data_IF_349575514191
#
_entry.id   IF_349575514191
#
_cell.length_a   1.000
_cell.length_b   1.000
_cell.length_c   1.000
_cell.angle_alpha   90.00
_cell.angle_beta   90.00
_cell.angle_gamma   90.00
#
_symmetry.space_group_name_H-M   'P 1'
#
loop_
_entity.id
_entity.type
_entity.pdbx_description
1 polymer ?
#
# COMPACT_ATOMS: atom_id res chain seq x y z
N UNK A 1 -22.12 -11.87 6.29
CA UNK A 1 -21.81 -11.96 4.21
C UNK A 1 -20.96 -13.14 4.01
N UNK A 2 -21.67 -13.68 3.60
CA UNK A 2 -20.16 -14.42 2.23
C UNK A 2 -19.45 -13.23 1.56
N UNK A 3 -18.05 -13.15 1.73
CA UNK A 3 -17.37 -12.06 0.83
C UNK A 3 -15.93 -12.97 0.10
N UNK A 4 -16.11 -12.91 -1.10
CA UNK A 4 -15.19 -13.04 -2.06
C UNK A 4 -13.92 -12.26 -1.82
N UNK A 5 -12.65 -12.01 -1.27
CA UNK A 5 -11.71 -11.42 -1.35
C UNK A 5 -10.60 -11.87 -2.70
N UNK A 6 -10.35 -10.88 -3.67
CA UNK A 6 -9.55 -11.26 -4.87
C UNK A 6 -8.28 -10.40 -4.63
N UNK A 7 -7.40 -11.47 -4.63
CA UNK A 7 -5.69 -10.63 -4.59
C UNK A 7 -4.94 -10.85 -5.81
N UNK A 8 -3.73 -9.98 -6.22
CA UNK A 8 -3.48 -10.80 -7.52
C UNK A 8 -2.89 -11.99 -7.55
N UNK A 9 -2.85 -12.20 -8.38
CA UNK A 9 -2.21 -13.68 -8.48
C UNK A 9 -0.84 -13.87 -8.93
N UNK A 10 -0.50 -12.19 -8.91
CA UNK A 10 1.12 -12.44 -8.94
C UNK A 10 2.45 -12.59 -7.92
N UNK A 11 1.71 -12.27 -6.66
CA UNK A 11 2.36 -12.54 -5.19
C UNK A 11 1.55 -13.12 -4.45
N UNK A 12 2.08 -14.19 -3.62
CA UNK A 12 1.93 -15.25 -2.69
C UNK A 12 1.27 -13.70 -1.56
N UNK A 13 0.33 -14.01 -0.61
CA UNK A 13 0.11 -13.16 0.03
C UNK A 13 0.37 -14.05 1.56
N UNK A 14 1.26 -12.92 2.24
CA UNK A 14 1.53 -13.23 3.92
C UNK A 14 1.43 -12.27 4.64
N UNK A 15 0.73 -12.33 5.82
CA UNK A 15 0.25 -11.24 6.92
C UNK A 15 1.43 -10.25 7.14
N UNK A 16 2.79 -11.20 7.00
CA UNK A 16 4.15 -10.78 7.96
C UNK A 16 4.90 -9.79 6.87
N UNK A 17 4.61 -9.99 5.94
CA UNK A 17 5.10 -9.44 4.46
C UNK A 17 5.51 -8.18 4.74
N UNK A 18 6.28 -7.23 4.16
CA UNK A 18 6.24 -5.56 4.17
C UNK A 18 5.54 -5.02 3.28
N UNK A 19 4.63 -4.11 3.75
CA UNK A 19 4.17 -3.13 2.64
C UNK A 19 3.00 -3.12 1.51
N UNK A 20 2.08 -2.62 1.10
CA UNK A 20 1.70 -2.67 -0.29
C UNK A 20 0.02 -3.36 0.50
N UNK A 21 -0.40 -3.56 -1.38
CA UNK A 21 -1.81 -4.02 -1.25
C UNK A 21 -2.04 -5.35 -0.54
N UNK A 22 -0.67 -6.31 -0.49
CA UNK A 22 -0.80 -7.93 -0.30
C UNK A 22 -0.98 -7.79 1.44
N UNK A 23 -0.25 -6.61 2.03
CA UNK A 23 -0.12 -6.75 3.48
C UNK A 23 -1.90 -5.90 3.87
N UNK A 24 -2.69 -5.40 3.23
CA UNK A 24 -3.59 -4.75 3.32
C UNK A 24 -4.57 -5.88 2.71
N UNK A 25 -5.01 -6.37 2.20
CA UNK A 25 -5.54 -7.65 1.54
C UNK A 25 -5.65 -8.44 2.59
N UNK A 26 -4.74 -8.97 3.39
CA UNK A 26 -4.56 -9.56 4.46
C UNK A 26 -5.15 -9.16 5.75
N UNK A 27 -5.11 -8.02 5.89
CA UNK A 27 -5.25 -7.34 7.05
C UNK A 27 -7.02 -6.85 7.23
N UNK A 28 -7.73 -6.97 5.77
CA UNK A 28 -8.72 -6.41 5.38
C UNK A 28 -9.18 -8.13 5.87
N UNK A 29 -8.97 -9.08 5.28
CA UNK A 29 -9.81 -10.44 5.35
C UNK A 29 -9.98 -10.76 7.01
N UNK A 30 -8.43 -10.55 7.58
CA UNK A 30 -8.58 -10.79 8.81
C UNK A 30 -9.79 -10.18 9.85
N UNK A 31 -9.72 -8.54 9.52
CA UNK A 31 -10.47 -7.59 10.04
C UNK A 31 -12.06 -8.15 9.72
N UNK A 32 -12.58 -8.34 8.54
CA UNK A 32 -13.59 -9.11 8.38
C UNK A 32 -14.39 -10.24 9.14
N UNK A 33 -13.30 -11.25 8.91
CA UNK A 33 -13.78 -12.53 9.70
C UNK A 33 -14.09 -11.97 11.16
N UNK A 34 -13.00 -11.08 11.57
CA UNK A 34 -13.20 -10.53 13.44
C UNK A 34 -14.61 -10.11 13.25
N UNK A 35 -14.87 -9.56 12.38
CA UNK A 35 -16.07 -9.06 12.91
C UNK A 35 -17.76 -9.67 12.02
N UNK A 36 -17.11 -11.29 12.05
CA UNK A 36 -18.12 -11.95 11.70
C UNK A 36 -18.61 -12.80 10.45
N UNK A 37 -17.82 -11.88 9.48
CA UNK A 37 -18.18 -12.75 7.83
C UNK A 37 -17.96 -13.55 7.23
N UNK A 38 -18.04 -14.22 6.75
CA UNK A 38 -17.60 -15.64 6.19
C UNK A 38 -16.90 -15.00 4.93
N UNK A 39 -15.37 -15.52 4.90
CA UNK A 39 -14.43 -14.27 3.91
C UNK A 39 -13.63 -15.77 3.35
N UNK A 40 -13.49 -15.59 1.95
CA UNK A 40 -12.53 -16.55 1.59
C UNK A 40 -11.52 -15.45 0.69
N UNK A 41 -10.38 -16.09 0.76
CA UNK A 41 -9.48 -14.78 -0.05
C UNK A 41 -8.85 -15.67 -1.39
N UNK A 42 -9.32 -15.53 -2.56
CA UNK A 42 -9.22 -16.05 -3.81
C UNK A 42 -7.24 -15.16 -4.61
N UNK A 43 -6.78 -16.19 -4.06
CA UNK A 43 -5.06 -15.66 -4.62
C UNK A 43 -4.32 -16.93 -4.76
N UNK A 44 -2.78 -16.65 -4.78
CA UNK A 44 -2.08 -17.71 -6.04
C UNK A 44 -1.56 -18.30 -4.47
N UNK A 45 -1.10 -19.73 -4.79
CA UNK A 45 -0.91 -20.72 -4.53
C UNK A 45 0.75 -20.51 -3.62
N UNK A 46 1.05 -20.95 -2.87
CA UNK A 46 1.89 -20.21 -1.49
C UNK A 46 1.75 -18.88 -0.62
N UNK A 47 0.51 -18.55 -0.77
CA UNK A 47 -0.07 -17.82 0.31
C UNK A 47 -0.81 -18.31 1.66
N UNK A 48 -0.30 -17.68 2.24
CA UNK A 48 -0.62 -17.93 3.85
C UNK A 48 -0.97 -17.02 4.34
N UNK A 49 -2.53 -17.09 4.95
CA UNK A 49 -3.02 -16.23 5.75
C UNK A 49 -3.84 -17.02 6.87
N UNK A 50 -3.45 -17.14 8.16
CA UNK A 50 -4.08 -17.64 9.03
C UNK A 50 -5.46 -17.26 9.54
N UNK A 51 -6.50 -18.17 9.41
CA UNK A 51 -7.89 -17.86 9.93
C UNK A 51 -9.14 -17.19 8.81
N UNK A 52 -8.17 -17.34 8.05
CA UNK A 52 -9.16 -17.09 6.95
C UNK A 52 -8.77 -17.91 5.46
N UNK A 53 -9.95 -18.72 4.99
CA UNK A 53 -10.16 -19.58 4.20
C UNK A 53 -9.22 -19.40 2.83
N UNK A 54 -8.95 -19.99 2.05
CA UNK A 54 -8.17 -19.75 0.96
C UNK A 54 -8.83 -20.63 -0.65
N UNK A 55 -8.33 -20.00 -1.65
CA UNK A 55 -9.00 -20.55 -2.80
C UNK A 55 -8.35 -20.21 -3.67
N UNK A 56 -7.27 -21.15 -4.09
CA UNK A 56 -5.95 -20.82 -4.84
C UNK A 56 -6.15 -20.59 -6.28
N UNK A 57 -4.93 -20.66 -6.89
CA UNK A 57 -4.53 -20.88 -8.01
C UNK A 57 -3.01 -21.43 -8.83
N UNK A 58 -2.74 -21.69 -9.71
CA UNK A 58 -1.35 -21.53 -9.68
C UNK A 58 -0.56 -20.39 -10.03
N UNK A 59 0.45 -20.22 -9.91
CA UNK A 59 1.43 -19.39 -10.25
C UNK A 59 1.31 -18.93 -11.95
N UNK A 60 0.91 -17.57 -12.15
CA UNK A 60 1.31 -17.25 -13.95
C UNK A 60 2.79 -17.40 -14.30
N UNK A 61 2.91 -18.41 -15.09
CA UNK A 61 4.35 -17.50 -15.95
C UNK A 61 4.71 -16.95 -15.99
N UNK A 62 3.90 -16.04 -16.20
CA UNK A 62 4.89 -14.76 -16.80
C UNK A 62 4.28 -13.44 -15.36
N UNK A 63 3.91 -13.98 -14.05
CA UNK A 63 3.97 -13.38 -12.97
C UNK A 63 5.04 -11.94 -12.91
N UNK A 64 6.26 -12.65 -13.17
CA UNK A 64 7.57 -11.54 -12.82
C UNK A 64 7.16 -10.20 -14.32
N UNK A 65 6.50 -10.57 -14.91
CA UNK A 65 6.64 -9.47 -16.05
C UNK A 65 4.91 -8.36 -15.16
N UNK A 66 4.53 -8.90 -15.06
CA UNK A 66 3.45 -8.11 -14.45
C UNK A 66 3.97 -6.82 -12.69
N UNK A 67 4.96 -7.52 -12.77
CA UNK A 67 5.70 -6.55 -11.35
C UNK A 67 6.35 -5.55 -11.62
N UNK A 68 6.88 -5.70 -13.55
CA UNK A 68 7.43 -4.38 -13.71
C UNK A 68 6.58 -3.17 -13.94
N UNK A 69 6.79 -2.01 -13.30
CA UNK A 69 6.05 -0.87 -13.36
C UNK A 69 6.40 0.02 -14.52
N UNK A 70 5.18 0.09 -15.36
CA UNK A 70 5.02 1.01 -16.57
C UNK A 70 6.11 1.98 -16.68
N UNK A 71 6.25 2.62 -15.55
CA UNK A 71 7.15 4.22 -15.78
C UNK A 71 7.15 4.86 -17.32
N UNK A 72 5.99 5.27 -17.72
CA UNK A 72 5.67 5.56 -19.00
C UNK A 72 6.13 5.14 -20.53
N UNK A 73 6.34 3.20 -19.95
CA UNK A 73 6.19 2.26 -21.26
C UNK A 73 4.79 1.83 -20.83
N UNK A 74 4.71 1.11 -22.18
CA UNK A 74 3.25 -0.01 -22.40
C UNK A 74 3.48 -1.32 -21.72
N UNK A 75 2.74 -1.36 -20.47
CA UNK A 75 2.43 -2.42 -19.85
C UNK A 75 3.00 -3.84 -20.40
N UNK A 76 3.71 -4.33 -19.59
CA UNK A 76 3.93 -5.85 -20.53
C UNK A 76 2.67 -6.59 -20.51
N UNK A 77 2.40 -7.32 -21.77
CA UNK A 77 1.31 -8.53 -22.11
C UNK A 77 1.79 -9.95 -20.82
N UNK A 78 0.41 -10.20 -19.89
CA UNK A 78 0.88 -10.66 -18.74
C UNK A 78 -0.70 -12.17 -19.14
N UNK A 79 -0.29 -12.56 -20.49
CA UNK A 79 -1.50 -13.46 -20.46
C UNK A 79 -2.05 -14.57 -19.28
N UNK A 80 -1.19 -15.31 -18.75
CA UNK A 80 -1.32 -16.48 -18.01
C UNK A 80 -1.41 -15.58 -16.43
N UNK A 81 -1.54 -14.08 -16.40
CA UNK A 81 -2.05 -13.74 -14.79
C UNK A 81 -3.46 -13.38 -15.81
N UNK A 82 -4.16 -13.38 -16.51
CA UNK A 82 -5.08 -12.67 -17.10
C UNK A 82 -6.12 -14.21 -16.68
N UNK A 83 -5.38 -15.59 -17.62
CA UNK A 83 -5.48 -16.87 -17.41
C UNK A 83 -6.25 -17.18 -15.44
N UNK A 84 -5.03 -16.68 -14.73
CA UNK A 84 -5.28 -17.08 -13.35
C UNK A 84 -6.53 -16.41 -12.74
N UNK A 85 -6.37 -14.93 -13.14
CA UNK A 85 -8.12 -13.92 -12.95
C UNK A 85 -9.04 -14.89 -13.65
N UNK A 86 -9.08 -15.45 -14.61
CA UNK A 86 -10.47 -16.11 -15.00
C UNK A 86 -11.10 -17.23 -14.29
N UNK A 87 -9.79 -18.47 -14.13
CA UNK A 87 -9.83 -19.04 -12.82
C UNK A 87 -10.19 -18.77 -11.38
N UNK A 88 -9.51 -18.09 -10.84
CA UNK A 88 -10.17 -17.19 -9.45
C UNK A 88 -11.55 -16.67 -9.83
N UNK A 89 -12.46 -15.83 -10.95
CA UNK A 89 -13.83 -15.55 -10.97
C UNK A 89 -14.40 -16.91 -11.18
N UNK A 90 -14.07 -17.89 -11.91
CA UNK A 90 -14.96 -19.34 -11.75
C UNK A 90 -15.36 -19.99 -10.88
N UNK A 91 -14.25 -19.87 -10.32
CA UNK A 91 -14.78 -20.33 -8.62
C UNK A 91 -15.69 -19.38 -7.80
N UNK A 92 -14.90 -18.21 -8.04
CA UNK A 92 -15.79 -17.31 -6.94
C UNK A 92 -17.34 -17.55 -7.35
N UNK A 93 -18.13 -17.50 -8.53
CA UNK A 93 -19.02 -17.81 -9.48
C UNK A 93 -19.49 -19.19 -8.58
N UNK A 94 -18.81 -20.45 -8.10
CA UNK A 94 -19.51 -21.56 -8.20
C UNK A 94 -19.43 -21.17 -6.58
N UNK A 95 -18.89 -20.07 -5.59
CA UNK A 95 -19.22 -19.88 -4.55
C UNK A 95 -20.53 -19.09 -4.18
N UNK A 96 -20.81 -18.51 -4.86
CA UNK A 96 -21.86 -17.98 -4.60
C UNK A 96 -21.67 -16.89 -3.68
N UNK A 97 -20.84 -15.93 -3.28
CA UNK A 97 -20.47 -14.90 -2.62
C UNK A 97 -21.30 -13.92 -2.14
N UNK A 98 -21.63 -13.30 -1.38
CA UNK A 98 -22.94 -12.15 -1.03
C UNK A 98 -22.20 -10.51 -1.93
N UNK A 99 -21.46 -10.65 -1.86
CA UNK A 99 -20.46 -9.90 -2.43
C UNK A 99 -18.97 -9.97 -2.71
N UNK A 100 -18.09 -9.27 -3.87
CA UNK A 100 -16.85 -9.60 -3.99
C UNK A 100 -15.96 -8.07 -3.81
N UNK A 101 -14.98 -8.57 -3.01
CA UNK A 101 -13.59 -6.96 -2.49
C UNK A 101 -12.77 -6.96 -3.76
N UNK A 102 -12.63 -6.59 -4.58
CA UNK A 102 -11.83 -6.99 -5.95
C UNK A 102 -10.89 -6.01 -5.49
N UNK A 103 -9.28 -6.70 -5.50
CA UNK A 103 -8.15 -5.80 -5.48
C UNK A 103 -6.80 -6.53 -6.21
N UNK A 104 -7.65 -7.05 -7.24
CA UNK A 104 -6.58 -7.44 -8.39
C UNK A 104 -6.01 -5.97 -9.41
N UNK A 105 -4.98 -5.64 -9.82
CA UNK A 105 -4.53 -4.25 -10.76
C UNK A 105 -4.82 -4.72 -12.03
N UNK A 106 -5.07 -5.57 -12.58
CA UNK A 106 -5.28 -6.06 -13.90
C UNK A 106 -6.59 -6.11 -14.77
N UNK A 107 -7.14 -5.43 -15.97
CA UNK A 107 -7.96 -5.16 -16.54
C UNK A 107 -8.61 -6.60 -16.80
N UNK A 108 -8.27 -7.67 -16.96
CA UNK A 108 -9.59 -8.74 -16.68
C UNK A 108 -10.26 -8.81 -15.48
N UNK A 109 -9.55 -8.80 -14.10
CA UNK A 109 -10.21 -8.69 -12.99
C UNK A 109 -11.54 -7.64 -13.11
N UNK A 110 -11.39 -6.80 -13.82
CA UNK A 110 -13.03 -5.80 -13.99
C UNK A 110 -13.85 -6.68 -14.87
N UNK A 111 -13.17 -6.84 -16.18
CA UNK A 111 -14.55 -7.87 -17.24
C UNK A 111 -15.07 -8.97 -16.43
N UNK A 112 -14.12 -10.02 -15.66
CA UNK A 112 -14.76 -11.46 -15.19
C UNK A 112 -15.48 -11.19 -13.99
N UNK A 113 -15.60 -10.06 -13.38
CA UNK A 113 -16.67 -9.21 -12.40
C UNK A 113 -17.94 -9.10 -12.98
N UNK A 114 -18.16 -8.16 -13.89
CA UNK A 114 -19.63 -8.09 -14.43
C UNK A 114 -20.59 -9.20 -14.14
N UNK A 115 -21.21 -8.25 -13.35
CA UNK A 115 -22.81 -9.21 -13.11
C UNK A 115 -22.34 -9.79 -11.93
N UNK A 116 -21.35 -9.44 -11.15
CA UNK A 116 -21.30 -9.68 -9.35
C UNK A 116 -21.33 -7.89 -8.66
N UNK A 117 -22.02 -8.64 -7.54
CA UNK A 117 -21.91 -7.49 -6.67
C UNK A 117 -20.31 -7.33 -6.00
N UNK A 118 -19.94 -6.52 -6.75
CA UNK A 118 -17.93 -6.30 -6.90
C UNK A 118 -17.94 -5.03 -6.51
N UNK A 119 -16.89 -4.56 -5.44
CA UNK A 119 -16.45 -3.35 -4.97
C UNK A 119 -15.07 -3.40 -5.59
N UNK A 120 -14.81 -2.55 -6.72
CA UNK A 120 -13.21 -2.69 -7.27
C UNK A 120 -12.18 -1.90 -6.48
N UNK A 121 -11.62 -1.49 -6.08
CA UNK A 121 -10.08 -0.98 -5.11
C UNK A 121 -9.40 -0.58 -5.91
N UNK A 122 -9.12 0.46 -6.41
CA UNK A 122 -7.83 1.03 -6.90
C UNK A 122 -6.67 1.69 -6.80
N UNK A 123 -5.87 0.79 -5.98
CA UNK A 123 -4.38 0.77 -5.10
C UNK A 123 -3.57 1.42 -6.18
N UNK A 124 -3.66 1.98 -7.19
CA UNK A 124 -2.38 1.73 -8.13
C UNK A 124 -3.26 3.41 -8.60
N UNK A 125 -2.24 4.35 -9.09
CA UNK A 125 -2.34 5.34 -10.10
C UNK A 125 -2.64 4.58 -11.46
N UNK A 126 -3.82 5.68 -12.15
CA UNK A 126 -3.85 5.17 -13.58
C UNK A 126 -2.96 5.44 -14.70
N UNK A 127 -1.79 4.47 -14.28
CA UNK A 127 -0.81 3.82 -16.07
C UNK A 127 -0.89 2.92 -16.20
N UNK A 128 -1.89 2.19 -16.40
CA UNK A 128 -1.88 1.27 -17.59
C UNK A 128 -3.39 1.40 -17.69
N UNK A 129 -3.33 2.00 -19.49
CA UNK A 129 -4.56 2.57 -20.16
C UNK A 129 -5.48 1.43 -19.89
N UNK A 130 -5.22 -0.19 -20.50
CA UNK A 130 -6.47 -1.17 -19.94
C UNK A 130 -7.05 -0.87 -19.00
N UNK A 131 -6.45 -0.93 -17.73
CA UNK A 131 -6.82 -0.71 -16.47
C UNK A 131 -7.63 0.72 -16.51
N UNK A 132 -7.55 1.14 -17.10
CA UNK A 132 -8.56 2.96 -17.05
C UNK A 132 -9.20 2.60 -17.62
N UNK A 133 -9.28 1.85 -19.11
CA UNK A 133 -10.68 1.66 -19.92
C UNK A 133 -11.36 0.75 -19.21
N UNK A 134 -10.69 -0.24 -18.72
CA UNK A 134 -12.00 -1.46 -18.00
C UNK A 134 -12.72 -0.63 -16.47
N UNK A 135 -12.25 0.13 -15.86
CA UNK A 135 -12.60 1.37 -14.97
C UNK A 135 -13.47 1.90 -15.18
N UNK A 136 -13.22 2.65 -16.46
CA UNK A 136 -14.43 3.60 -16.81
C UNK A 136 -15.98 3.00 -17.20
N UNK A 137 -15.59 1.85 -17.77
CA UNK A 137 -16.55 1.31 -18.20
C UNK A 137 -17.23 0.10 -16.92
N UNK A 138 -16.74 0.91 -15.58
CA UNK A 138 -16.97 0.14 -14.28
C UNK A 138 -18.53 1.42 -13.68
N UNK A 139 -19.60 0.76 -13.23
CA UNK A 139 -20.28 1.63 -12.37
C UNK A 139 -19.71 2.48 -11.53
N UNK A 140 -19.49 4.03 -11.49
CA UNK A 140 -18.81 4.72 -10.43
C UNK A 140 -19.27 4.50 -9.01
N UNK A 141 -20.44 3.62 -8.33
CA UNK A 141 -20.33 3.76 -7.23
C UNK A 141 -19.50 2.15 -6.63
N UNK A 142 -19.07 1.71 -7.53
CA UNK A 142 -18.25 0.27 -7.45
C UNK A 142 -16.92 0.71 -7.45
N UNK A 143 -16.29 1.44 -7.80
CA UNK A 143 -15.27 2.03 -7.57
C UNK A 143 -14.88 2.66 -6.17
N UNK A 144 -13.45 2.10 -5.75
CA UNK A 144 -13.08 2.93 -4.71
C UNK A 144 -11.25 3.01 -4.88
N UNK A 145 -10.82 4.25 -4.59
CA UNK A 145 -9.54 4.71 -4.61
C UNK A 145 -8.97 4.59 -3.04
N UNK A 146 -7.79 4.32 -2.64
CA UNK A 146 -6.99 4.50 -1.20
C UNK A 146 -6.74 5.73 -0.65
N UNK A 147 -7.11 6.55 -1.46
CA UNK A 147 -7.00 8.37 -0.57
C UNK A 147 -7.82 9.43 -1.62
N UNK A 148 -7.76 10.26 -1.34
CA UNK A 148 -8.36 11.47 -2.01
C UNK A 148 -7.12 11.86 -3.29
N UNK A 149 -6.17 11.76 -3.22
CA UNK A 149 -4.65 11.90 -4.13
C UNK A 149 -5.29 10.95 -5.50
N UNK A 150 -5.12 9.95 -4.85
CA UNK A 150 -5.87 8.54 -6.14
C UNK A 150 -7.21 9.11 -6.95
N UNK A 151 -7.86 9.29 -6.08
CA UNK A 151 -9.53 9.66 -6.34
C UNK A 151 -9.26 10.80 -7.28
N UNK A 152 -8.41 11.73 -7.24
CA UNK A 152 -8.22 13.03 -8.24
C UNK A 152 -7.59 12.60 -9.40
N UNK A 153 -6.49 11.76 -8.92
CA UNK A 153 -5.73 11.16 -10.37
C UNK A 153 -6.36 10.64 -11.01
N UNK A 154 -7.15 9.93 -10.95
CA UNK A 154 -8.21 8.62 -11.62
C UNK A 154 -9.35 9.69 -12.35
N UNK A 155 -9.91 10.77 -11.51
CA UNK A 155 -11.04 11.37 -12.05
C UNK A 155 -10.10 12.48 -13.58
N UNK A 156 -8.34 12.80 -13.46
CA UNK A 156 -7.67 13.50 -14.31
C UNK A 156 -7.68 12.45 -15.29
N UNK A 157 -7.76 11.08 -15.06
CA UNK A 157 -7.76 9.85 -16.43
C UNK A 157 -8.76 9.61 -16.65
N UNK A 158 -10.08 10.53 -16.81
CA UNK A 158 -11.75 10.21 -16.98
C UNK A 158 -12.33 9.09 -16.30
N UNK A 159 -11.99 8.56 -15.34
CA UNK A 159 -13.17 7.41 -14.30
C UNK A 159 -13.22 8.03 -13.04
N UNK A 160 -14.94 8.24 -13.08
CA UNK A 160 -15.92 8.66 -12.00
C UNK A 160 -15.26 7.36 -10.96
N UNK A 161 -14.18 8.20 -9.82
CA UNK A 161 -14.52 7.29 -8.59
C UNK A 161 -14.83 8.07 -7.37
N UNK A 162 -16.21 7.52 -6.77
CA UNK A 162 -16.76 8.36 -5.50
C UNK A 162 -16.86 7.93 -4.12
N UNK A 163 -15.68 6.72 -4.11
CA UNK A 163 -15.06 6.61 -2.81
C UNK A 163 -13.72 6.70 -2.55
N UNK A 164 -13.71 7.00 -1.53
CA UNK A 164 -12.19 6.81 -0.81
C UNK A 164 -12.32 5.92 0.77
N UNK A 165 -11.90 4.97 0.53
CA UNK A 165 -11.26 3.80 1.15
C UNK A 165 -10.53 3.30 1.85
N UNK A 166 -9.75 4.44 2.78
CA UNK A 166 -8.20 4.57 3.23
C UNK A 166 -8.07 3.46 3.61
N UNK A 167 -6.25 3.20 3.25
CA UNK A 167 -5.64 1.95 3.79
C UNK A 167 -5.72 2.46 5.95
N UNK A 168 -5.91 1.70 6.64
CA UNK A 168 -4.82 1.64 7.65
C UNK A 168 -4.02 0.72 8.21
N UNK A 169 -3.57 1.39 9.57
CA UNK A 169 -2.29 -0.07 9.83
C UNK A 169 -2.77 -0.03 11.37
N UNK A 170 -2.74 -1.35 11.72
CA UNK A 170 -2.51 -1.97 13.03
C UNK A 170 -1.76 -1.49 13.62
N UNK A 171 -2.41 -1.09 15.49
CA UNK A 171 -1.58 -0.82 16.23
C UNK A 171 -1.41 -1.70 17.13
N UNK A 172 0.13 -2.35 17.05
CA UNK A 172 0.72 -3.33 17.57
C UNK A 172 1.96 -2.70 18.62
N UNK A 173 1.40 -3.07 19.78
CA UNK A 173 2.50 -2.98 20.82
C UNK A 173 3.89 -3.00 20.32
N UNK A 174 5.01 -1.89 19.73
CA UNK A 174 6.01 -1.77 20.00
C UNK A 174 6.25 -1.11 21.56
N UNK A 175 7.81 -1.32 21.63
CA UNK A 175 8.22 -1.06 22.88
C UNK A 175 8.64 0.43 22.51
N UNK A 176 8.60 1.38 23.72
CA UNK A 176 8.76 2.29 23.48
C UNK A 176 10.28 2.37 23.69
N UNK A 177 11.19 2.34 22.50
CA UNK A 177 12.69 2.40 22.46
C UNK A 177 13.30 4.13 22.57
N UNK A 178 14.49 3.88 22.83
CA UNK A 178 15.14 5.41 22.92
C UNK A 178 16.17 6.09 21.26
N UNK A 179 14.94 6.49 20.92
CA UNK A 179 15.55 6.24 19.29
C UNK A 179 17.30 6.89 19.23
N UNK A 180 17.81 6.16 18.52
CA UNK A 180 19.08 6.40 17.92
C UNK A 180 18.83 7.59 17.03
N UNK A 181 20.33 8.11 17.04
CA UNK A 181 20.05 9.09 15.79
C UNK A 181 20.59 9.03 14.81
N UNK A 182 19.27 8.15 14.08
CA UNK A 182 19.44 7.52 12.66
C UNK A 182 18.05 7.70 11.60
N UNK A 183 18.14 7.94 10.69
CA UNK A 183 17.24 8.34 9.94
C UNK A 183 16.96 6.96 9.27
N UNK A 184 15.64 6.49 8.91
CA UNK A 184 15.32 5.15 8.03
C UNK A 184 14.54 5.39 6.99
N UNK A 185 15.11 4.83 5.59
CA UNK A 185 14.85 4.67 4.69
C UNK A 185 13.97 3.38 4.50
N UNK A 186 12.76 3.40 4.09
CA UNK A 186 11.84 1.60 4.39
C UNK A 186 11.24 1.62 2.81
N UNK A 187 10.78 0.38 2.39
CA UNK A 187 10.47 0.24 0.99
C UNK A 187 11.02 -0.59 0.09
N UNK A 188 10.78 -0.85 -0.84
CA UNK A 188 11.37 -1.50 -2.27
C UNK A 188 12.63 -0.01 -3.00
N UNK A 189 13.97 -0.85 -3.20
CA UNK A 189 14.97 -0.48 -3.52
C UNK A 189 14.89 0.21 -4.82
N UNK A 190 13.85 1.35 -5.25
CA UNK A 190 13.41 1.15 -6.84
C UNK A 190 12.93 2.98 -7.10
N UNK A 191 13.79 3.62 -8.32
CA UNK A 191 13.56 5.22 -8.74
C UNK A 191 12.56 5.90 -8.40
N UNK A 192 10.91 5.07 -8.17
CA UNK A 192 9.97 6.11 -7.80
C UNK A 192 10.08 6.61 -6.16
N UNK A 193 11.07 5.56 -5.69
CA UNK A 193 10.97 5.57 -4.20
C UNK A 193 12.04 6.90 -3.83
N UNK A 194 12.69 7.16 -4.63
CA UNK A 194 13.70 8.48 -4.58
C UNK A 194 14.97 8.30 -3.36
N UNK A 195 15.43 7.04 -3.83
CA UNK A 195 16.32 6.67 -2.47
C UNK A 195 17.49 7.55 -2.35
N UNK A 196 18.17 8.29 -3.66
CA UNK A 196 18.75 9.50 -4.05
C UNK A 196 18.98 10.19 -2.74
N UNK A 197 17.39 10.85 -2.98
CA UNK A 197 17.09 12.26 -2.32
C UNK A 197 17.12 12.25 -1.04
N UNK A 198 16.68 10.89 -0.40
CA UNK A 198 16.11 10.55 0.99
C UNK A 198 17.68 10.39 1.50
N UNK A 199 19.01 9.56 1.28
CA UNK A 199 20.08 9.81 1.39
C UNK A 199 20.99 10.89 1.56
N UNK A 200 21.16 11.81 0.38
CA UNK A 200 20.92 13.05 0.53
C UNK A 200 20.77 13.83 1.55
N UNK A 201 19.59 13.96 1.98
CA UNK A 201 19.03 14.78 2.41
C UNK A 201 19.06 14.54 3.86
N UNK A 202 19.33 13.20 4.45
CA UNK A 202 19.82 12.50 5.86
C UNK A 202 21.15 12.97 5.82
N UNK A 203 21.97 12.78 4.75
CA UNK A 203 23.64 13.42 4.93
C UNK A 203 23.72 14.91 5.35
N UNK A 204 22.81 15.54 4.60
CA UNK A 204 22.69 16.98 5.18
C UNK A 204 22.14 17.65 6.48
N UNK A 205 20.96 17.06 6.84
CA UNK A 205 20.25 16.49 8.64
C UNK A 205 21.85 16.16 9.37
N UNK A 206 22.85 15.62 8.78
CA UNK A 206 23.76 14.98 9.75
C UNK A 206 23.29 13.68 10.14
N UNK A 207 22.39 13.17 9.70
CA UNK A 207 21.76 11.75 10.29
C UNK A 207 22.33 10.45 9.50
N UNK A 208 23.10 9.26 9.77
CA UNK A 208 23.13 8.26 9.25
C UNK A 208 22.24 7.36 8.85
N UNK A 209 21.92 6.93 7.68
CA UNK A 209 20.54 5.82 7.13
C UNK A 209 20.65 4.71 7.54
N UNK A 210 20.06 4.19 8.06
CA UNK A 210 19.51 2.41 8.03
C UNK A 210 18.42 2.43 6.77
N UNK A 211 18.85 1.75 5.67
CA UNK A 211 17.97 0.82 4.71
C UNK A 211 17.55 -0.35 4.25
N UNK A 212 16.08 -0.55 4.97
CA UNK A 212 15.21 -1.52 4.94
C UNK A 212 14.35 -1.67 3.66
N UNK A 213 14.83 -3.16 3.09
CA UNK A 213 14.34 -3.40 1.57
C UNK A 213 15.27 -3.98 1.00
N UNK A 214 14.75 -4.52 -0.31
CA UNK A 214 15.59 -5.43 -1.68
C UNK A 214 15.18 -4.17 -2.51
N UNK A 215 16.26 -4.12 -3.59
CA UNK A 215 16.50 -3.79 -5.26
C UNK A 215 15.30 -5.28 -5.64
N UNK A 216 14.49 -4.79 -6.31
CA UNK A 216 13.55 -5.51 -7.12
C UNK A 216 14.05 -5.19 -8.47
N UNK A 217 14.71 -3.95 -9.12
CA UNK A 217 15.37 -3.94 -10.88
C UNK A 217 16.32 -4.03 -10.78
N UNK A 218 17.16 -5.09 -11.29
CA UNK A 218 18.63 -5.37 -11.27
C UNK A 218 19.33 -4.00 -12.26
N UNK A 219 18.48 -3.81 -12.88
CA UNK A 219 18.75 -2.49 -13.65
C UNK A 219 18.78 -1.09 -12.96
N UNK A 220 18.26 -0.88 -11.54
CA UNK A 220 18.43 0.46 -11.03
C UNK A 220 19.75 0.21 -10.19
N UNK A 221 21.05 0.98 -10.73
CA UNK A 221 21.86 1.22 -10.11
C UNK A 221 21.68 2.36 -9.47
N UNK A 222 21.66 2.18 -8.26
CA UNK A 222 21.56 3.35 -7.04
C UNK A 222 23.15 3.14 -6.09
N UNK A 223 23.82 4.52 -5.62
CA UNK A 223 25.03 4.22 -4.69
C UNK A 223 23.67 4.36 -3.56
N UNK A 224 23.95 3.45 -2.49
CA UNK A 224 23.52 2.90 -1.52
C UNK A 224 24.95 3.31 -0.16
N UNK A 225 26.00 3.63 -0.79
CA UNK A 225 27.00 3.92 0.00
C UNK A 225 27.06 5.22 1.25
N UNK A 226 27.01 4.24 2.56
CA UNK A 226 27.02 5.42 3.86
C UNK A 226 25.55 4.93 4.24
N UNK A 227 24.68 4.07 3.90
CA UNK A 227 23.82 3.75 3.87
C UNK A 227 23.65 2.61 4.88
N UNK A 228 23.29 2.38 6.10
CA UNK A 228 23.24 0.60 6.75
C UNK A 228 22.33 -0.07 6.39
N UNK A 229 22.39 -1.01 5.74
CA UNK A 229 21.35 -2.34 4.96
C UNK A 229 21.21 -3.09 6.40
N UNK A 230 19.38 -3.23 6.17
CA UNK A 230 19.02 -4.43 6.95
C UNK A 230 18.37 -5.48 6.47
N UNK A 231 17.85 -5.38 5.05
CA UNK A 231 17.87 -6.47 3.90
C UNK A 231 15.81 -6.48 4.22
N UNK A 232 15.64 -7.26 3.84
CA UNK A 232 13.87 -7.42 4.02
C UNK A 232 13.76 -7.68 5.15
N UNK A 233 12.56 -6.75 6.10
CA UNK A 233 12.19 -7.20 7.38
C UNK A 233 11.25 -7.36 7.14
N UNK A 234 10.72 -8.29 8.38
CA UNK A 234 8.87 -8.52 8.49
C UNK A 234 8.35 -7.30 8.96
N UNK A 235 7.07 -7.18 8.39
CA UNK A 235 6.57 -6.39 9.13
C UNK A 235 6.47 -5.72 10.76
N UNK A 236 6.40 -6.49 11.10
CA UNK A 236 7.44 -6.17 13.07
C UNK A 236 8.55 -5.85 13.12
N UNK A 237 9.75 -6.39 12.61
CA UNK A 237 10.60 -6.22 12.61
C UNK A 237 11.05 -4.67 12.67
N UNK A 238 10.55 -4.33 10.68
CA UNK A 238 10.06 -2.75 10.51
C UNK A 238 9.61 -2.09 11.35
N UNK A 239 8.48 -2.11 12.04
CA UNK A 239 7.85 -1.12 12.96
C UNK A 239 8.39 -1.22 14.35
N UNK A 240 9.33 -2.16 14.64
CA UNK A 240 10.55 -2.28 15.92
C UNK A 240 11.87 -1.18 15.33
N UNK A 241 12.32 -1.25 14.31
CA UNK A 241 13.07 -0.03 13.31
C UNK A 241 12.65 1.09 13.39
N UNK A 242 11.59 1.31 13.18
CA UNK A 242 10.89 2.54 13.05
C UNK A 242 10.89 3.63 14.21
N UNK A 243 10.63 2.41 15.52
CA UNK A 243 10.35 2.94 17.39
C UNK A 243 12.15 3.21 17.38
N UNK A 244 12.84 2.72 17.11
CA UNK A 244 14.32 3.31 17.37
C UNK A 244 14.77 4.09 16.12
N UNK A 245 14.06 4.90 15.27
CA UNK A 245 14.62 5.45 14.79
C UNK A 245 14.25 7.59 14.58
N UNK A 246 15.18 7.87 14.90
CA UNK A 246 14.58 9.11 14.75
C UNK A 246 13.80 10.02 13.74
N UNK A 247 13.78 9.65 12.57
CA UNK A 247 12.73 10.24 11.40
C UNK A 247 12.43 8.52 10.76
N UNK A 248 11.61 8.63 9.81
CA UNK A 248 11.31 8.12 8.57
C UNK A 248 11.54 9.11 7.51
N UNK A 249 12.14 8.45 6.56
CA UNK A 249 12.18 9.60 4.98
C UNK A 249 11.81 8.88 4.02
N UNK A 250 10.16 9.62 3.03
CA UNK A 250 9.74 8.99 2.15
C UNK A 250 10.15 10.38 1.39
N UNK A 251 11.13 10.12 0.12
CA UNK A 251 11.24 10.78 -0.68
C UNK A 251 10.83 10.77 -2.23
N UNK A 252 9.84 10.15 -2.38
CA UNK A 252 8.97 9.41 -3.48
C UNK A 252 8.68 10.49 -4.31
N UNK A 253 9.05 9.77 -5.70
CA UNK A 253 9.08 10.35 -6.92
C UNK A 253 7.33 10.13 -7.53
N UNK A 254 6.78 9.34 -7.22
CA UNK A 254 5.74 9.08 -8.14
C UNK A 254 4.36 9.47 -7.10
N UNK A 255 3.37 9.51 -7.37
CA UNK A 255 1.88 9.49 -6.92
C UNK A 255 1.87 8.39 -5.89
N UNK A 256 2.10 8.73 -4.66
CA UNK A 256 2.02 7.62 -3.93
C UNK A 256 0.55 7.57 -3.59
N UNK A 257 0.33 6.28 -3.86
CA UNK A 257 -1.25 6.06 -3.65
C UNK A 257 -2.20 6.21 -2.13
N UNK A 258 -1.16 5.96 -1.21
CA UNK A 258 -1.28 5.97 -0.04
C UNK A 258 -0.31 6.60 0.96
N UNK A 259 1.40 5.91 1.20
CA UNK A 259 1.92 5.78 1.89
C UNK A 259 2.14 5.03 3.28
N UNK A 260 1.74 3.60 3.13
CA UNK A 260 1.82 2.62 3.85
C UNK A 260 2.90 2.54 4.89
N UNK A 261 4.32 3.34 4.39
CA UNK A 261 5.47 3.20 5.35
C UNK A 261 5.26 4.24 6.38
N UNK A 262 4.85 5.59 5.78
CA UNK A 262 4.60 6.72 6.29
C UNK A 262 3.69 6.83 7.85
N UNK A 263 2.58 5.47 7.19
CA UNK A 263 1.34 5.45 8.16
C UNK A 263 2.15 4.35 9.80
N UNK A 264 2.93 3.42 8.88
CA UNK A 264 3.62 2.47 10.05
C UNK A 264 4.35 3.24 10.44
N UNK A 265 5.16 4.08 10.52
CA UNK A 265 6.03 5.06 11.42
C UNK A 265 6.01 5.58 11.84
N UNK A 266 4.59 6.22 11.93
CA UNK A 266 3.87 7.40 12.42
C UNK A 266 3.07 6.19 14.18
N UNK A 267 2.73 5.11 13.44
CA UNK A 267 1.66 3.95 14.32
C UNK A 267 3.01 3.61 15.39
N UNK A 268 3.93 3.36 15.11
CA UNK A 268 5.52 3.44 15.88
C UNK A 268 5.72 4.71 17.07
N UNK A 269 5.29 5.48 16.40
CA UNK A 269 5.80 6.78 17.24
C UNK A 269 6.72 7.18 16.31
N UNK A 270 7.31 6.60 15.34
CA UNK A 270 8.37 7.77 14.35
C UNK A 270 7.88 8.98 13.60
N UNK A 271 8.82 10.01 13.92
CA UNK A 271 7.88 11.21 12.75
C UNK A 271 8.53 10.82 11.51
N UNK A 272 7.75 11.46 10.39
CA UNK A 272 8.10 11.27 9.22
C UNK A 272 8.35 12.81 8.03
N UNK A 273 9.27 12.83 7.59
CA UNK A 273 9.95 13.59 6.80
C UNK A 273 9.40 13.03 5.02
N UNK A 274 8.78 13.75 4.47
CA UNK A 274 8.26 13.04 3.48
C UNK A 274 7.96 14.31 2.29
N UNK A 275 8.47 13.83 0.88
CA UNK A 275 8.03 14.55 0.12
C UNK A 275 5.85 15.24 -0.33
N UNK A 276 5.79 16.42 0.01
CA UNK A 276 4.47 17.07 -0.23
C UNK A 276 3.92 16.28 -1.71
N UNK A 277 3.91 14.75 -2.17
CA UNK A 277 3.67 14.21 -3.13
C UNK A 277 2.22 12.95 -3.05
N UNK A 278 1.53 12.80 -3.98
CA UNK A 278 0.51 11.96 -3.75
C UNK A 278 -0.43 12.09 -2.40
N UNK A 279 -0.62 10.79 -1.64
CA UNK A 279 -1.51 11.18 -0.42
C UNK A 279 -0.86 10.83 0.72
N UNK A 280 0.94 10.98 0.66
CA UNK A 280 1.73 11.33 1.83
C UNK A 280 1.29 12.76 2.24
N UNK A 281 0.58 14.09 1.76
CA UNK A 281 0.04 15.03 2.10
C UNK A 281 -1.82 14.75 3.58
N UNK A 282 -1.87 13.68 2.71
CA UNK A 282 -3.00 13.38 3.80
C UNK A 282 -2.66 12.35 4.84
N UNK A 283 -1.81 11.77 5.00
CA UNK A 283 -1.56 10.62 5.54
C UNK A 283 -0.32 11.35 6.86
N UNK A 284 0.63 12.18 6.76
CA UNK A 284 1.25 12.78 7.63
C UNK A 284 0.82 14.37 7.55
N UNK A 285 0.18 14.44 9.21
CA UNK A 285 -0.13 15.71 9.89
C UNK A 285 1.25 16.35 9.90
N UNK A 286 0.84 17.87 9.11
CA UNK A 286 2.20 18.74 9.26
C UNK A 286 2.59 19.39 10.35
N UNK A 287 3.40 19.39 11.27
CA UNK A 287 4.09 19.81 12.27
C UNK A 287 3.27 19.14 13.52
N UNK A 288 2.55 17.91 13.26
CA UNK A 288 2.08 16.99 14.70
C UNK A 288 2.63 15.86 14.61
N UNK A 289 2.29 14.78 12.95
CA UNK A 289 3.22 13.46 12.75
C UNK A 289 4.20 13.55 11.98
N UNK A 290 5.04 14.49 11.25
CA UNK A 290 6.05 15.12 10.56
C UNK A 290 5.84 15.97 9.80
N UNK A 291 7.08 16.48 8.57
CA UNK A 291 6.97 17.50 8.53
C UNK A 291 6.78 17.18 6.44
N UNK A 292 6.28 17.82 5.85
CA UNK A 292 5.96 17.86 4.14
C UNK A 292 7.00 18.88 3.80
N UNK A 293 7.96 18.33 3.01
CA UNK A 293 8.98 18.84 1.82
C UNK A 293 8.67 19.19 0.91
N UNK A 294 9.22 19.66 0.02
CA UNK A 294 8.42 20.76 -1.92
C UNK A 294 9.39 19.17 -2.48
N UNK A 295 8.63 18.69 -3.57
CA UNK A 295 8.80 17.71 -4.53
C UNK A 295 10.36 17.73 -5.12
N UNK A 296 10.86 16.84 -4.97
CA UNK A 296 12.42 16.79 -5.66
C UNK A 296 13.42 17.67 -5.36
N UNK A 297 12.98 18.28 -4.24
CA UNK A 297 14.28 19.26 -3.41
C UNK A 297 14.61 18.68 -2.09
N UNK A 298 16.04 18.13 -2.18
CA UNK A 298 16.44 17.53 -1.39
C UNK A 298 17.04 18.85 0.04
N UNK A 299 17.15 19.75 -0.39
CA UNK A 299 17.33 20.69 0.87
C UNK A 299 15.79 20.69 1.81
N UNK A 300 15.19 20.79 0.99
CA UNK A 300 13.49 21.15 1.71
C UNK A 300 13.46 20.19 2.47
N UNK A 301 14.18 18.83 2.01
CA UNK A 301 13.28 17.61 2.56
C UNK A 301 14.60 17.40 4.03
N UNK A 302 15.52 18.47 3.62
CA UNK A 302 16.77 17.79 4.86
C UNK A 302 16.55 19.11 6.28
N UNK A 303 15.52 20.21 5.64
CA UNK A 303 14.81 21.13 7.21
C UNK A 303 13.54 20.12 7.49
N UNK A 304 13.04 19.14 6.67
CA UNK A 304 11.80 18.78 6.78
C UNK A 304 12.54 17.70 8.38
N UNK A 305 13.41 16.87 7.56
CA UNK A 305 14.05 15.96 8.69
C UNK A 305 14.85 16.36 10.19
N UNK A 306 15.32 17.32 10.09
CA UNK A 306 15.89 18.39 11.30
C UNK A 306 14.42 18.78 12.05
N UNK A 307 13.67 19.54 11.21
CA UNK A 307 11.79 19.79 12.68
C UNK A 307 11.74 18.24 12.88
N UNK A 308 11.48 17.22 12.60
CA UNK A 308 10.56 16.15 12.83
C UNK A 308 11.75 15.61 14.08
N UNK A 309 12.89 15.93 14.18
CA UNK A 309 13.87 15.49 15.86
C UNK A 309 12.99 16.44 17.05
N UNK A 310 12.47 17.23 16.58
CA UNK A 310 11.73 17.79 17.63
C UNK A 310 10.46 17.35 17.80
N UNK A 311 9.40 17.25 17.04
CA UNK A 311 8.29 16.45 17.71
C UNK A 311 8.05 15.15 18.97
N UNK A 312 7.26 15.50 19.58
CA UNK A 312 6.57 14.74 20.62
C UNK A 312 6.25 13.15 20.24
N UNK A 313 7.07 12.05 20.20
CA UNK A 313 7.12 11.10 19.51
C UNK A 313 5.33 10.35 19.92
N UNK A 314 4.83 10.48 21.35
CA UNK A 314 3.66 10.08 21.63
C UNK A 314 2.45 10.91 21.58
N UNK A 315 2.29 12.38 20.81
CA UNK A 315 1.67 12.91 19.58
C UNK A 315 1.39 12.65 18.67
N UNK A 316 3.24 12.23 17.60
CA UNK A 316 3.10 11.47 16.68
C UNK A 316 2.01 10.00 16.45
N UNK A 317 2.13 9.14 17.43
CA UNK A 317 1.68 7.73 18.04
C UNK A 317 0.26 8.20 17.74
N UNK A 318 -0.52 8.69 18.67
CA UNK A 318 -1.94 9.50 19.26
C UNK A 318 -2.42 9.73 17.44
N UNK A 319 -1.85 10.65 17.18
CA UNK A 319 -2.97 11.44 15.73
C UNK A 319 -2.56 9.79 14.50
N UNK A 320 -1.47 9.36 14.98
CA UNK A 320 -1.47 7.77 13.99
C UNK A 320 -3.08 7.14 14.28
N UNK A 321 -3.35 6.81 15.45
CA UNK A 321 -4.00 5.83 16.08
C UNK A 321 -5.76 6.61 15.76
N UNK A 322 -5.65 7.89 15.97
CA UNK A 322 -7.13 8.98 15.21
C UNK A 322 -7.29 8.70 13.96
N UNK A 323 -6.35 8.65 12.99
CA UNK A 323 -6.37 9.00 11.69
C UNK A 323 -6.12 7.79 10.91
N UNK A 324 -5.22 7.04 11.35
CA UNK A 324 -4.78 5.86 10.73
C UNK A 324 -4.81 4.35 10.94
N UNK A 325 -5.81 4.30 11.67
CA UNK A 325 -6.64 2.98 12.75
C UNK A 325 -6.87 1.85 11.58
N UNK A 326 -6.23 0.61 11.82
CA UNK A 326 -6.97 -0.26 10.61
C UNK A 326 -8.24 -0.49 11.37
N UNK A 327 -9.19 -0.36 12.54
CA UNK A 327 -10.27 -0.93 12.67
C UNK A 327 -11.17 0.32 11.88
N UNK A 328 -10.48 1.36 11.88
CA UNK A 328 -11.80 2.71 11.07
C UNK A 328 -11.51 2.17 9.87
N UNK A 329 -9.84 1.48 9.03
CA UNK A 329 -10.28 1.54 7.79
C UNK A 329 -11.03 -0.16 6.91
N UNK A 330 -11.29 -0.89 8.08
CA UNK A 330 -12.05 -2.06 7.54
C UNK A 330 -13.55 -1.60 8.12
N UNK A 331 -14.08 -0.72 8.91
CA UNK A 331 -15.30 0.20 8.81
C UNK A 331 -15.84 0.65 7.53
N UNK A 332 -14.82 1.09 7.50
CA UNK A 332 -15.18 1.62 5.85
C UNK A 332 -15.24 1.04 4.68
N UNK A 333 -14.61 -0.17 4.51
CA UNK A 333 -14.55 -1.09 3.51
C UNK A 333 -15.99 -2.09 3.70
N UNK A 334 -16.07 -2.47 5.38
CA UNK A 334 -17.77 -3.69 5.52
C UNK A 334 -18.97 -2.48 5.34
N UNK A 335 -19.06 -1.27 5.28
CA UNK A 335 -19.98 -0.12 5.24
C UNK A 335 -20.03 -0.41 3.39
N UNK A 336 -19.35 0.23 2.62
CA UNK A 336 -19.10 0.04 1.13
C UNK A 336 -19.87 -1.56 0.97
N UNK A 337 -19.23 -2.58 1.44
CA UNK A 337 -19.33 -3.88 1.34
C UNK A 337 -20.93 -4.34 1.21
N UNK A 338 -21.16 -3.90 2.31
CA UNK A 338 -22.78 -3.88 2.41
C UNK A 338 -23.90 -3.42 1.30
N UNK A 339 -23.29 -1.95 1.89
CA UNK A 339 -24.21 -1.19 0.39
C UNK A 339 -23.94 -1.64 -1.27
N UNK A 340 -22.95 -2.44 -1.49
CA UNK A 340 -22.92 -3.03 -2.54
C UNK A 340 -24.13 -4.31 -2.98
N UNK A 341 -23.70 -5.44 -1.60
CA UNK A 341 -24.38 -6.31 -1.55
C UNK A 341 -25.97 -6.53 -1.82
N UNK A 342 -26.64 -4.75 -1.02
CA UNK A 342 -27.76 -4.61 -1.19
C UNK A 342 -28.41 -3.95 -2.59
N UNK A 343 -27.09 -3.59 -3.36
CA UNK A 343 -28.02 -2.78 -4.46
C UNK A 343 -28.10 -3.94 -5.94
#
# INVERSE_FOLDING_TARGET
MRIAVVASPVTPLRPAQPGGAQAMVCDLALGLVHRGHRVAIHCVEGSEVPGVDLITVPPPRDAAQALVMPLGRPAPQAPGVAAAIAEMFDAIRSTRPDVVSQHAFDAPAFDHARGLAALHTLHMPPLVPAVVAAASSTPAGHLATVSASMQRAWRVAGVDVRRVLRNGVEDVDVPDGVPEHKALVAGRISPEKGIEDALTASRVAGLPVRMAGAVYDPAYDVDLQGAEPLGELTRLELRRVMATSAVTVCAVRWEEPFGLVAAEAQMAGCPVAAYNRGALAEVVEDGVSGFLATPDDAASLAQAIERCLTLDRREVRASARRRLSLDGAIDGYETALMEIASS
#
